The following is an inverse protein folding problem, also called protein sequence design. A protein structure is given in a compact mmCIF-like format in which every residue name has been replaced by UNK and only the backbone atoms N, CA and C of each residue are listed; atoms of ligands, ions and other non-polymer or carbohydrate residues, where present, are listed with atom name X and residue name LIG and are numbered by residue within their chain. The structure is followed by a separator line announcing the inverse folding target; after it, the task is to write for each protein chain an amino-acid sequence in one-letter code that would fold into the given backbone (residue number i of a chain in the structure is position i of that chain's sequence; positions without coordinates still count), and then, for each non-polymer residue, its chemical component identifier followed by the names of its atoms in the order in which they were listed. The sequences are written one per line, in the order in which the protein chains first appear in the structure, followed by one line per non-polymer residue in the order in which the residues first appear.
data_IF_036365276732
#
_entry.id   IF_036365276732
#
_cell.length_a   1.000
_cell.length_b   1.000
_cell.length_c   1.000
_cell.angle_alpha   90.00
_cell.angle_beta   90.00
_cell.angle_gamma   90.00
#
_symmetry.space_group_name_H-M   'P 1'
#
loop_
_entity.id
_entity.type
_entity.pdbx_description
1 polymer ?
#
# COMPACT_ATOMS: atom_id res chain seq x y z
N UNK A 1 10.80 15.09 -14.26
CA UNK A 1 10.74 13.71 -14.25
C UNK A 1 9.92 13.29 -12.63
N UNK A 2 9.28 12.75 -12.70
CA UNK A 2 8.16 12.44 -11.79
C UNK A 2 8.57 10.93 -10.93
N UNK A 3 8.69 10.90 -8.96
CA UNK A 3 9.32 9.96 -8.46
C UNK A 3 8.43 9.61 -8.06
N UNK A 4 8.24 8.83 -7.70
CA UNK A 4 7.33 7.12 -7.18
C UNK A 4 7.72 7.39 -6.00
N UNK A 5 8.09 7.42 -4.89
CA UNK A 5 8.09 6.68 -3.52
C UNK A 5 7.73 5.75 -2.99
N UNK A 6 8.10 4.53 -2.51
CA UNK A 6 8.27 3.64 -1.98
C UNK A 6 7.60 3.48 -0.24
N UNK A 7 6.67 3.08 -0.55
CA UNK A 7 5.93 2.62 0.58
C UNK A 7 6.14 1.18 1.07
N UNK A 8 6.78 0.67 1.85
CA UNK A 8 7.19 -0.77 2.05
C UNK A 8 6.49 -1.25 3.70
N UNK A 9 5.35 -2.28 3.46
CA UNK A 9 4.55 -2.45 4.52
C UNK A 9 5.20 -3.48 5.42
N UNK A 10 6.13 -4.24 4.96
CA UNK A 10 6.55 -5.32 5.01
C UNK A 10 6.24 -7.10 5.32
N UNK A 11 6.43 -7.83 5.69
CA UNK A 11 6.34 -9.30 5.63
C UNK A 11 4.88 -9.41 6.28
N UNK A 12 3.91 -10.13 5.70
CA UNK A 12 2.60 -10.44 6.36
C UNK A 12 2.29 -12.00 5.79
N UNK A 13 1.52 -12.56 6.55
CA UNK A 13 1.05 -14.03 5.84
C UNK A 13 0.12 -13.86 5.21
N UNK A 14 -0.12 -14.36 4.36
CA UNK A 14 -1.76 -15.04 3.59
C UNK A 14 -2.52 -14.71 4.42
N UNK A 15 -3.89 -14.39 3.64
CA UNK A 15 -5.05 -13.50 4.13
C UNK A 15 -5.23 -12.68 5.17
N UNK A 16 -4.23 -12.22 5.52
CA UNK A 16 -3.97 -10.52 6.28
C UNK A 16 -4.03 -9.19 6.32
N UNK A 17 -4.16 -8.28 6.48
CA UNK A 17 -4.33 -7.05 6.36
C UNK A 17 -3.08 -6.13 7.47
N UNK A 18 -2.05 -5.36 6.18
CA UNK A 18 -1.31 -4.92 6.37
C UNK A 18 -1.61 -3.40 6.75
N UNK A 19 -1.29 -2.85 7.80
CA UNK A 19 -1.83 -1.31 8.30
C UNK A 19 -0.74 -0.59 8.34
N UNK A 20 -0.58 0.51 7.64
CA UNK A 20 0.30 1.84 8.33
C UNK A 20 -0.52 3.00 8.08
N UNK A 21 0.24 4.17 8.73
CA UNK A 21 -0.21 5.11 9.03
C UNK A 21 1.20 6.41 8.38
N UNK A 22 0.88 6.85 7.21
CA UNK A 22 1.95 8.03 6.77
C UNK A 22 1.92 9.56 6.91
N UNK A 23 2.26 10.54 7.01
CA UNK A 23 2.31 11.69 7.44
C UNK A 23 2.62 12.29 5.83
N UNK A 24 2.02 13.22 5.26
CA UNK A 24 2.79 14.36 4.63
C UNK A 24 2.78 15.66 4.87
N UNK A 25 3.68 16.28 3.67
CA UNK A 25 3.68 18.09 3.92
C UNK A 25 2.45 18.89 4.11
N UNK A 26 1.66 18.21 2.91
CA UNK A 26 0.39 19.23 2.76
C UNK A 26 -0.74 18.55 3.59
N UNK A 27 -1.78 18.89 3.38
CA UNK A 27 -2.88 18.43 3.62
C UNK A 27 -3.49 17.87 2.75
N UNK A 28 -4.40 16.68 3.16
CA UNK A 28 -4.89 15.52 2.14
C UNK A 28 -5.74 15.82 1.77
N UNK A 29 -6.18 15.98 0.27
CA UNK A 29 -7.55 16.56 -0.07
C UNK A 29 -8.23 15.09 -0.63
N UNK A 30 -7.48 14.20 -1.66
CA UNK A 30 -7.45 13.18 -2.65
C UNK A 30 -6.79 12.07 -2.79
N UNK A 31 -7.35 10.76 -2.44
CA UNK A 31 -6.43 9.57 -2.85
C UNK A 31 -7.19 8.69 -3.90
N UNK A 32 -6.12 8.25 -4.57
CA UNK A 32 -6.26 6.93 -5.49
C UNK A 32 -5.77 5.55 -5.37
N UNK A 33 -5.84 4.77 -5.52
CA UNK A 33 -5.10 3.52 -5.85
C UNK A 33 -6.01 2.54 -6.83
N UNK A 34 -5.08 2.05 -7.32
CA UNK A 34 -4.86 1.20 -8.49
C UNK A 34 -5.90 -0.24 -8.02
N UNK A 35 -5.79 -0.61 -7.08
CA UNK A 35 -6.23 -1.88 -6.43
C UNK A 35 -7.19 -1.39 -5.44
N UNK A 36 -8.50 -2.43 -5.78
CA UNK A 36 -9.40 -2.44 -4.38
C UNK A 36 -8.91 -3.02 -3.20
N UNK A 37 -7.66 -3.76 -3.08
CA UNK A 37 -6.80 -4.56 -2.15
C UNK A 37 -6.39 -3.36 -1.12
N UNK A 38 -6.79 -1.81 -1.59
CA UNK A 38 -6.16 -0.82 -0.77
C UNK A 38 -7.23 -0.22 -0.39
N UNK A 39 -7.19 0.08 0.70
CA UNK A 39 -8.09 0.96 1.03
C UNK A 39 -7.25 2.55 2.02
N UNK A 40 -8.01 3.37 2.09
CA UNK A 40 -7.32 4.64 2.42
C UNK A 40 -8.04 5.24 3.37
N UNK A 41 -7.39 5.86 4.39
CA UNK A 41 -8.48 7.30 5.14
C UNK A 41 -7.80 8.12 5.27
N UNK A 42 -7.85 9.40 5.36
CA UNK A 42 -6.69 10.49 5.88
C UNK A 42 -7.68 11.56 6.85
N UNK A 43 -6.82 12.38 7.69
CA UNK A 43 -7.35 13.12 8.38
C UNK A 43 -6.06 14.44 8.58
N UNK A 44 -7.07 15.38 7.61
CA UNK A 44 -5.52 16.74 7.44
C UNK A 44 -4.11 16.31 6.56
N UNK A 45 -2.81 15.49 7.20
CA UNK A 45 -1.95 15.40 6.18
C UNK A 45 -1.27 13.96 7.09
N UNK A 46 -2.29 13.19 7.47
CA UNK A 46 -2.21 12.07 7.57
C UNK A 46 -2.98 10.84 7.30
N UNK A 47 -2.33 10.16 6.15
CA UNK A 47 -3.16 8.89 5.83
C UNK A 47 -2.39 7.35 6.51
N UNK A 48 -3.80 6.80 6.49
CA UNK A 48 -4.24 5.58 7.10
C UNK A 48 -4.18 4.65 6.12
N UNK A 49 -3.14 3.24 5.76
CA UNK A 49 -3.21 2.69 4.78
C UNK A 49 -3.92 1.11 5.27
N UNK A 50 -4.80 0.20 4.81
CA UNK A 50 -5.03 -1.18 5.42
C UNK A 50 -4.68 -1.87 3.68
N UNK A 51 -4.12 -2.94 3.99
CA UNK A 51 -4.20 -3.63 2.62
C UNK A 51 -4.21 -4.81 2.72
N UNK A 52 -5.20 -5.74 1.82
CA UNK A 52 -5.82 -6.86 1.85
C UNK A 52 -4.43 -8.03 1.07
N UNK A 53 -3.16 -8.67 1.68
CA UNK A 53 -2.43 -9.00 1.23
C UNK A 53 -2.75 -10.07 0.19
N UNK A 54 -3.85 -10.69 0.53
CA UNK A 54 -3.65 -11.93 -0.42
C UNK A 54 -3.44 -13.46 0.11
N UNK A 55 -3.26 -14.25 -1.38
CA UNK A 55 -2.94 -15.26 -1.38
C UNK A 55 -1.59 -15.00 -2.34
N UNK A 56 -0.59 -15.70 -1.45
CA UNK A 56 0.81 -16.00 -2.87
C UNK A 56 -0.19 -17.27 -3.52
N UNK A 57 0.12 -16.25 -4.92
CA UNK A 57 -0.24 -16.89 -6.26
C UNK A 57 0.40 -18.07 -6.68
N UNK A 58 1.49 -18.34 -6.57
CA UNK A 58 1.94 -19.63 -7.50
C UNK A 58 2.66 -20.45 -6.45
N UNK A 59 1.86 -21.95 -6.51
CA UNK A 59 1.84 -22.85 -5.27
C UNK A 59 3.46 -23.01 -4.85
N UNK A 60 4.15 -22.87 -6.08
CA UNK A 60 6.12 -23.70 -5.58
C UNK A 60 6.77 -22.26 -5.09
N UNK A 61 5.95 -21.26 -5.17
CA UNK A 61 6.55 -19.90 -4.06
C UNK A 61 6.17 -19.80 -2.60
N UNK A 62 6.82 -19.37 -1.96
CA UNK A 62 6.89 -19.28 -0.55
C UNK A 62 6.32 -18.10 -0.28
N UNK A 63 7.12 -16.61 -1.15
CA UNK A 63 6.64 -15.41 -0.89
C UNK A 63 6.41 -14.73 -2.29
N UNK A 64 5.64 -13.87 -1.97
CA UNK A 64 4.87 -12.80 -3.27
C UNK A 64 4.93 -11.18 -3.33
N UNK A 65 5.34 -10.57 -3.83
CA UNK A 65 5.83 -9.54 -3.70
C UNK A 65 4.23 -8.77 -4.19
N UNK A 66 3.86 -7.57 -3.40
CA UNK A 66 2.61 -7.18 -3.65
C UNK A 66 2.71 -5.54 -4.41
N UNK A 67 2.35 -5.19 -5.37
CA UNK A 67 2.66 -3.83 -5.45
C UNK A 67 1.40 -3.30 -5.70
N UNK A 68 1.08 -1.79 -5.30
CA UNK A 68 -0.46 -0.97 -5.64
C UNK A 68 0.36 0.28 -5.74
N UNK A 69 -0.60 1.06 -6.74
CA UNK A 69 -0.11 2.15 -7.00
C UNK A 69 -1.24 2.84 -5.73
N UNK A 70 -0.76 4.23 -5.62
CA UNK A 70 -1.77 5.13 -4.51
C UNK A 70 -0.86 6.33 -5.01
N UNK A 71 -2.27 7.52 -5.25
CA UNK A 71 -1.76 8.73 -5.36
C UNK A 71 -2.60 9.65 -4.33
N UNK A 72 -1.39 10.06 -3.58
CA UNK A 72 -1.90 11.12 -2.58
C UNK A 72 -2.09 12.33 -3.37
N UNK A 73 -2.93 13.09 -3.41
CA UNK A 73 -3.31 14.77 -3.57
C UNK A 73 -2.06 14.44 -5.56
N UNK A 74 -1.11 14.85 -5.92
CA UNK A 74 -1.02 14.73 -7.00
C UNK A 74 0.51 13.65 -6.99
N UNK A 75 1.15 13.44 -5.87
CA UNK A 75 1.76 12.36 -5.31
C UNK A 75 1.92 11.16 -5.65
N UNK A 76 2.83 10.37 -6.77
CA UNK A 76 2.77 8.81 -6.67
C UNK A 76 3.45 8.51 -6.15
N UNK A 77 2.55 6.86 -5.37
CA UNK A 77 3.75 6.11 -4.66
C UNK A 77 3.67 4.44 -4.74
N UNK A 78 4.40 3.86 -4.67
CA UNK A 78 3.96 2.55 -5.05
C UNK A 78 4.23 1.72 -3.23
N UNK A 79 3.03 1.24 -3.31
CA UNK A 79 3.11 0.18 -1.51
C UNK A 79 3.17 -0.80 -2.01
N UNK A 80 4.08 -1.25 -0.99
CA UNK A 80 4.53 -2.75 -1.31
C UNK A 80 4.27 -3.14 -0.03
N UNK A 81 4.10 -4.85 -0.61
CA UNK A 81 4.00 -5.47 0.58
C UNK A 81 4.53 -7.04 0.40
N UNK A 82 5.41 -7.89 1.14
CA UNK A 82 5.33 -9.25 1.52
C UNK A 82 4.85 -10.22 1.53
N UNK A 83 4.08 -10.94 1.33
CA UNK A 83 2.94 -12.04 1.37
C UNK A 83 4.01 -13.70 1.44
N UNK A 84 3.58 -13.91 2.69
CA UNK A 84 4.19 -15.39 2.94
C UNK A 84 3.30 -16.12 3.31
N UNK A 85 3.27 -17.55 3.01
CA UNK A 85 2.05 -18.48 3.56
C UNK A 85 2.49 -19.21 5.06
#
# INVERSE_FOLDING_TARGET
MKYMLEINLGEHKENSVATTTITVDEPIKHTEVSCGCLSTSFVDNTVTLNMSVGKVKNPDDNVFDRFVLLKINTTEYIVKARVTR
#
